data_IF_599661983268
#
_entry.id   IF_599661983268
#
_cell.length_a   1.000
_cell.length_b   1.000
_cell.length_c   1.000
_cell.angle_alpha   90.00
_cell.angle_beta   90.00
_cell.angle_gamma   90.00
#
_symmetry.space_group_name_H-M   'P 1'
#
loop_
_entity.id
_entity.type
_entity.pdbx_description
1 polymer ?
#
# COMPACT_ATOMS: atom_id res chain seq x y z
N UNK A 1 5.65 2.39 -15.86
CA UNK A 1 4.85 2.37 -14.38
C UNK A 1 4.73 3.86 -14.62
N UNK A 2 4.22 4.14 -15.80
CA UNK A 2 3.46 6.23 -15.16
C UNK A 2 2.08 5.95 -15.59
N UNK A 3 1.77 5.39 -16.38
CA UNK A 3 0.26 4.98 -16.28
C UNK A 3 -0.66 5.01 -14.47
N UNK A 4 -0.29 4.49 -14.05
CA UNK A 4 -0.85 4.19 -12.73
C UNK A 4 -0.84 5.56 -12.28
N UNK A 5 -0.05 6.04 -11.52
CA UNK A 5 0.10 7.44 -11.14
C UNK A 5 -0.30 8.61 -12.02
N UNK A 6 -0.59 8.08 -13.43
CA UNK A 6 -1.56 9.11 -14.24
C UNK A 6 -3.55 8.74 -13.11
N UNK A 7 -3.48 7.57 -13.05
CA UNK A 7 -4.97 7.66 -12.51
C UNK A 7 -4.94 7.21 -10.86
N UNK A 8 -3.84 7.31 -9.91
CA UNK A 8 -3.71 7.14 -8.40
C UNK A 8 -3.41 8.36 -8.03
N UNK A 9 -1.93 8.88 -9.16
CA UNK A 9 -1.89 10.59 -7.91
C UNK A 9 -2.25 11.75 -8.33
N UNK A 10 -1.67 13.10 -8.08
CA UNK A 10 -2.39 14.25 -8.26
C UNK A 10 -3.04 14.32 -9.32
N UNK A 11 -2.75 13.89 -10.37
CA UNK A 11 -3.44 13.90 -11.74
C UNK A 11 -4.44 12.90 -11.86
N UNK A 12 -5.09 12.38 -11.02
CA UNK A 12 -6.74 12.18 -11.51
C UNK A 12 -7.88 13.16 -10.58
N UNK A 13 -7.48 14.02 -10.09
CA UNK A 13 -8.67 15.10 -10.49
C UNK A 13 -8.40 15.55 -12.12
N UNK A 14 -7.08 16.13 -12.50
CA UNK A 14 -7.37 16.83 -14.04
C UNK A 14 -7.92 15.67 -14.70
N UNK A 15 -7.53 14.37 -14.81
CA UNK A 15 -8.64 13.51 -15.59
C UNK A 15 -9.83 13.08 -15.29
N UNK A 16 -10.36 13.08 -14.30
CA UNK A 16 -11.66 13.75 -13.70
C UNK A 16 -12.39 15.12 -14.25
N UNK A 17 -11.65 16.32 -14.15
CA UNK A 17 -11.55 17.62 -15.18
C UNK A 17 -11.91 17.74 -16.22
N UNK A 18 -11.35 16.98 -17.06
CA UNK A 18 -11.40 16.81 -18.74
C UNK A 18 -12.47 15.94 -18.92
N UNK A 19 -12.78 14.65 -18.01
CA UNK A 19 -14.15 13.92 -18.26
C UNK A 19 -15.40 14.88 -18.23
N UNK A 20 -15.34 15.58 -17.23
CA UNK A 20 -16.73 16.36 -16.93
C UNK A 20 -16.49 17.64 -17.52
N UNK A 21 -15.29 18.06 -18.19
CA UNK A 21 -15.68 19.16 -19.11
C UNK A 21 -15.96 18.51 -20.38
N UNK A 22 -15.88 17.53 -21.30
CA UNK A 22 -16.60 17.11 -22.20
C UNK A 22 -17.84 16.52 -21.53
N UNK A 23 -18.25 16.36 -20.53
CA UNK A 23 -19.78 15.87 -20.44
C UNK A 23 -20.16 17.14 -20.28
N UNK A 24 -19.96 18.28 -20.25
CA UNK A 24 -20.62 19.92 -19.92
C UNK A 24 -20.58 20.10 -21.52
N UNK A 25 -19.48 20.04 -22.68
CA UNK A 25 -19.72 20.44 -23.82
C UNK A 25 -20.52 19.79 -24.80
N UNK A 26 -20.03 18.46 -24.71
CA UNK A 26 -20.78 17.16 -25.28
C UNK A 26 -21.83 16.09 -25.07
N UNK A 27 -21.82 16.43 -23.72
CA UNK A 27 -23.57 15.41 -23.02
C UNK A 27 -22.87 13.99 -22.96
N UNK A 28 -20.95 13.81 -23.53
CA UNK A 28 -20.75 12.50 -23.73
C UNK A 28 -20.54 11.95 -22.10
N UNK A 29 -20.99 11.21 -21.68
CA UNK A 29 -21.11 10.25 -20.14
C UNK A 29 -20.21 9.14 -20.29
N UNK A 30 -19.60 8.40 -21.63
CA UNK A 30 -19.01 7.62 -21.99
C UNK A 30 -17.60 7.96 -21.36
N UNK A 31 -16.96 9.12 -21.91
CA UNK A 31 -15.46 9.48 -21.25
C UNK A 31 -15.66 9.66 -19.41
N UNK A 32 -16.04 10.13 -19.22
CA UNK A 32 -16.51 10.49 -17.77
C UNK A 32 -16.61 8.80 -16.96
N UNK A 33 -17.12 8.15 -17.55
CA UNK A 33 -17.62 6.80 -16.65
C UNK A 33 -16.27 6.39 -16.82
N UNK A 34 -15.41 6.02 -18.74
CA UNK A 34 -14.38 5.39 -18.58
C UNK A 34 -13.17 5.79 -17.14
N UNK A 35 -13.05 7.27 -17.48
CA UNK A 35 -12.21 8.08 -16.30
C UNK A 35 -12.40 6.99 -14.65
N UNK A 36 -13.39 7.29 -14.53
CA UNK A 36 -13.79 7.35 -13.00
C UNK A 36 -13.58 5.46 -12.88
N UNK A 37 -14.17 4.53 -14.17
CA UNK A 37 -13.89 3.44 -13.93
C UNK A 37 -12.76 3.00 -13.54
N UNK A 38 -11.78 3.64 -14.45
CA UNK A 38 -10.55 3.42 -14.39
C UNK A 38 -9.57 3.80 -13.41
N UNK A 39 -10.18 5.14 -12.87
CA UNK A 39 -9.55 5.25 -11.04
C UNK A 39 -9.95 4.66 -9.95
N UNK A 40 -11.22 3.70 -10.54
CA UNK A 40 -11.44 3.31 -8.93
C UNK A 40 -10.74 1.53 -9.58
N UNK A 41 -10.68 0.89 -10.19
CA UNK A 41 -10.06 -0.29 -10.92
C UNK A 41 -8.22 0.23 -10.25
N UNK A 42 -7.67 0.82 -10.45
CA UNK A 42 -6.61 1.44 -9.86
C UNK A 42 -6.09 1.53 -8.20
N UNK A 43 -7.53 2.09 -7.69
CA UNK A 43 -7.21 2.12 -6.15
C UNK A 43 -7.55 0.99 -5.36
N UNK A 44 -8.59 0.64 -6.26
CA UNK A 44 -8.65 -1.04 -5.57
C UNK A 44 -7.42 -1.77 -5.43
N UNK A 45 -6.88 -1.60 -7.12
CA UNK A 45 -5.53 -2.82 -7.59
C UNK A 45 -4.65 -2.18 -6.28
N UNK A 46 -4.40 -0.91 -6.37
CA UNK A 46 -3.10 -0.29 -5.22
C UNK A 46 -3.55 -0.91 -4.04
N UNK A 47 -4.61 -0.90 -3.24
CA UNK A 47 -5.19 -1.21 -2.24
C UNK A 47 -4.83 -2.76 -2.03
N UNK A 48 -5.58 -3.46 -2.47
CA UNK A 48 -4.95 -5.14 -2.74
C UNK A 48 -3.74 -5.60 -2.55
N UNK A 49 -2.60 -4.19 -3.64
CA UNK A 49 -1.13 -4.80 -3.30
C UNK A 49 -0.92 -4.40 -2.22
N UNK A 50 -1.09 -3.32 -1.62
CA UNK A 50 -0.35 -2.82 -0.10
C UNK A 50 -1.09 -3.58 0.33
N UNK A 51 -1.92 -4.67 0.77
CA UNK A 51 -2.72 -5.46 1.94
C UNK A 51 -1.72 -6.12 1.86
N UNK A 52 -1.14 -6.82 0.58
CA UNK A 52 -0.46 -8.17 0.43
C UNK A 52 1.11 -7.72 1.01
N UNK A 53 1.64 -6.75 0.73
CA UNK A 53 2.90 -5.97 1.00
C UNK A 53 2.89 -5.86 2.48
N UNK A 54 2.38 -5.20 3.01
CA UNK A 54 1.56 -5.42 4.73
C UNK A 54 1.71 -7.09 5.19
N UNK A 55 1.41 -7.75 4.73
CA UNK A 55 1.24 -9.23 5.25
C UNK A 55 2.38 -9.71 4.79
N UNK A 56 3.38 -9.90 3.61
CA UNK A 56 4.32 -9.75 3.36
C UNK A 56 5.55 -9.61 4.60
N UNK A 57 5.40 -8.44 5.11
CA UNK A 57 6.14 -7.62 5.72
C UNK A 57 5.87 -8.04 7.26
N UNK A 58 4.81 -8.39 7.75
CA UNK A 58 3.95 -8.82 9.27
C UNK A 58 4.81 -10.70 8.80
N UNK A 59 4.44 -10.94 8.15
CA UNK A 59 5.11 -12.72 7.94
C UNK A 59 6.97 -12.50 7.99
N UNK A 60 7.46 -11.82 7.97
CA UNK A 60 8.55 -11.49 7.65
C UNK A 60 9.29 -11.56 8.85
N UNK A 61 8.73 -10.57 9.54
CA UNK A 61 8.96 -10.02 10.85
C UNK A 61 8.67 -11.12 11.69
N UNK A 62 7.38 -12.15 12.06
CA UNK A 62 7.53 -12.90 12.40
C UNK A 62 8.33 -14.58 12.31
N UNK A 63 8.74 -14.19 11.51
CA UNK A 63 9.81 -15.63 11.11
C UNK A 63 11.17 -14.65 11.52
N UNK A 64 11.57 -13.65 11.41
CA UNK A 64 12.29 -13.37 12.20
C UNK A 64 12.74 -13.10 13.51
N UNK A 65 11.68 -12.77 13.90
CA UNK A 65 11.40 -13.08 15.43
C UNK A 65 11.28 -14.40 15.72
N UNK A 66 11.17 -15.30 15.31
CA UNK A 66 10.86 -16.91 15.33
C UNK A 66 12.31 -17.14 15.57
N UNK A 67 12.85 -16.95 14.57
CA UNK A 67 14.59 -17.33 14.06
C UNK A 67 15.41 -16.97 15.39
N UNK A 68 15.23 -15.50 16.30
CA UNK A 68 15.87 -14.89 16.73
C UNK A 68 15.69 -15.60 18.33
N UNK A 69 14.17 -16.22 18.99
CA UNK A 69 14.22 -16.81 19.67
C UNK A 69 14.68 -18.61 19.41
N UNK A 70 15.03 -19.33 18.49
CA UNK A 70 15.04 -20.57 17.84
C UNK A 70 17.17 -20.31 18.36
N UNK A 71 17.32 -19.21 17.81
CA UNK A 71 18.63 -19.04 17.89
C UNK A 71 19.80 -18.73 18.94
N UNK A 72 18.20 -17.81 20.39
CA UNK A 72 19.03 -17.53 21.28
C UNK A 72 18.26 -18.56 22.22
N UNK A 73 18.24 -19.43 23.04
CA UNK A 73 17.36 -20.52 24.02
C UNK A 73 17.41 -19.98 24.87
N UNK A 74 19.10 -19.33 24.85
CA UNK A 74 18.88 -18.96 26.52
C UNK A 74 18.68 -17.70 27.36
N UNK A 75 18.39 -16.68 26.27
CA UNK A 75 18.09 -15.47 26.23
C UNK A 75 17.51 -15.01 27.46
N UNK A 76 17.73 -14.12 27.87
CA UNK A 76 16.65 -13.62 29.02
C UNK A 76 15.57 -13.04 28.56
N UNK A 77 14.89 -13.26 29.62
CA UNK A 77 12.92 -12.55 29.00
C UNK A 77 13.64 -10.84 28.58
N UNK A 78 14.42 -10.05 29.13
CA UNK A 78 14.93 -8.99 28.65
C UNK A 78 14.98 -8.55 27.82
N UNK A 79 16.08 -9.51 27.08
CA UNK A 79 16.96 -9.62 25.97
C UNK A 79 16.37 -9.84 24.92
N UNK A 80 14.95 -10.69 25.12
CA UNK A 80 14.14 -11.07 24.35
C UNK A 80 12.99 -10.22 23.66
N UNK A 81 12.54 -9.18 24.70
CA UNK A 81 11.58 -8.13 24.80
C UNK A 81 12.45 -7.26 23.81
N UNK A 82 13.41 -6.81 23.84
CA UNK A 82 14.33 -5.81 23.40
C UNK A 82 14.03 -5.99 22.21
N UNK A 83 15.00 -7.20 22.05
CA UNK A 83 14.77 -7.36 20.34
C UNK A 83 13.38 -7.52 19.83
N UNK A 84 12.77 -8.21 20.11
CA UNK A 84 11.34 -8.39 19.69
C UNK A 84 10.62 -6.99 19.51
N UNK A 85 10.90 -6.04 20.42
CA UNK A 85 10.59 -4.31 20.22
C UNK A 85 11.42 -4.04 19.01
N UNK A 86 12.69 -4.17 19.15
CA UNK A 86 13.07 -3.60 18.01
C UNK A 86 12.77 -4.15 16.56
N UNK A 87 12.48 -5.10 16.07
CA UNK A 87 12.08 -6.40 14.98
C UNK A 87 10.41 -5.35 14.41
N UNK A 88 9.66 -5.27 15.51
CA UNK A 88 8.62 -4.61 15.68
C UNK A 88 8.20 -3.19 15.26
N UNK A 89 9.23 -2.56 15.71
CA UNK A 89 9.40 -1.26 15.74
C UNK A 89 10.07 -0.75 14.07
N UNK A 90 10.99 -2.14 13.74
CA UNK A 90 11.06 -1.81 12.45
C UNK A 90 10.20 -2.12 11.19
N UNK A 91 9.27 -3.06 11.75
CA UNK A 91 8.10 -3.20 11.11
C UNK A 91 7.38 -2.29 11.05
N UNK A 92 6.51 -1.20 11.87
CA UNK A 92 6.41 -0.59 11.81
C UNK A 92 6.78 1.22 11.06
N UNK A 93 7.87 0.95 10.84
CA UNK A 93 8.66 2.10 9.84
C UNK A 93 8.73 1.68 8.56
N UNK A 94 8.66 0.49 8.13
CA UNK A 94 8.30 0.21 6.91
C UNK A 94 7.19 0.00 6.28
N UNK A 95 5.92 -0.17 7.18
CA UNK A 95 4.43 0.08 6.99
C UNK A 95 4.40 1.55 6.53
N UNK A 96 4.79 2.36 7.18
CA UNK A 96 4.79 3.76 7.32
C UNK A 96 5.75 4.35 6.21
N UNK A 97 6.21 3.47 5.32
CA UNK A 97 7.21 4.14 4.20
C UNK A 97 6.22 3.26 2.84
N UNK A 98 5.30 2.43 3.21
CA UNK A 98 4.38 2.21 2.16
C UNK A 98 3.30 3.17 1.67
#
# INVERSE_FOLDING_TARGET
>A
MDLLKLFTGQNGDFLQDLGTLNFINSGDKEMLQRVTGARVAAYVFDKLTNEQEIEALRTATILSISKYVKDHPKASKEEMVKEIGKQIYEFQKKIESL
#
